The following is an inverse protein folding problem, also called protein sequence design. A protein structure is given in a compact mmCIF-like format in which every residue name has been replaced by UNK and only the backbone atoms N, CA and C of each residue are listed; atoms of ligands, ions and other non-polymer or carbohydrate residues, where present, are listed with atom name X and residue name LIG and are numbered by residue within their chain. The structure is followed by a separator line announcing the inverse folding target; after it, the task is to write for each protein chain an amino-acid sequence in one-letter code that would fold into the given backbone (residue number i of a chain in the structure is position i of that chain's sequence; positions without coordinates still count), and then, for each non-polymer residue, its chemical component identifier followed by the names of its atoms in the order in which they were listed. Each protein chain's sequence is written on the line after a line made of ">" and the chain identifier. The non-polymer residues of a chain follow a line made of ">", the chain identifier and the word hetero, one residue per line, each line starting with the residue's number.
data_IF_498813724650
#
_entry.id   IF_498813724650
#
_cell.length_a   1.000
_cell.length_b   1.000
_cell.length_c   1.000
_cell.angle_alpha   90.00
_cell.angle_beta   90.00
_cell.angle_gamma   90.00
#
_symmetry.space_group_name_H-M   'P 1'
#
loop_
_entity.id
_entity.type
_entity.pdbx_description
1 polymer ?
#
# COMPACT_ATOMS: atom_id res chain seq x y z
N UNK A 1 -37.37 -3.10 34.88
CA UNK A 1 -36.02 -2.69 34.50
C UNK A 1 -35.33 -3.57 33.75
N UNK A 2 -35.98 -5.11 33.78
CA UNK A 2 -35.31 -6.07 33.03
C UNK A 2 -35.48 -5.52 31.05
N UNK A 3 -36.89 -5.09 30.66
CA UNK A 3 -37.21 -5.23 29.49
C UNK A 3 -36.72 -3.73 28.87
N UNK A 4 -35.61 -2.56 29.04
CA UNK A 4 -34.67 -1.74 28.45
C UNK A 4 -33.55 -2.82 27.95
N UNK A 5 -32.90 -3.34 29.10
CA UNK A 5 -31.74 -4.05 28.66
C UNK A 5 -32.33 -5.76 27.40
N UNK A 6 -32.83 -5.94 27.77
CA UNK A 6 -33.39 -6.68 26.39
C UNK A 6 -33.51 -6.16 25.09
N UNK A 7 -34.30 -5.59 24.95
CA UNK A 7 -35.00 -4.85 23.67
C UNK A 7 -33.85 -3.79 23.19
N UNK A 8 -32.73 -3.15 24.08
CA UNK A 8 -31.59 -2.26 23.67
C UNK A 8 -30.68 -2.90 23.65
N UNK A 9 -30.08 -4.37 24.21
CA UNK A 9 -29.24 -4.82 23.84
C UNK A 9 -29.58 -5.46 22.92
N UNK A 10 -30.88 -6.61 22.25
CA UNK A 10 -30.64 -7.41 21.00
C UNK A 10 -30.85 -6.30 19.75
N UNK A 11 -30.98 -5.36 20.35
CA UNK A 11 -31.38 -4.23 18.68
C UNK A 11 -29.84 -4.06 18.92
N UNK A 12 -28.98 -3.66 19.38
CA UNK A 12 -27.60 -3.05 19.19
C UNK A 12 -27.20 -4.56 18.84
N UNK A 13 -27.23 -5.55 19.22
CA UNK A 13 -26.46 -7.07 18.57
C UNK A 13 -26.68 -7.15 17.36
N UNK A 14 -28.02 -6.37 17.16
CA UNK A 14 -28.51 -6.49 15.29
C UNK A 14 -27.90 -5.84 14.74
N UNK A 15 -27.86 -4.44 15.15
CA UNK A 15 -27.10 -3.47 14.27
C UNK A 15 -25.60 -3.83 13.97
N UNK A 16 -24.60 -4.24 15.45
CA UNK A 16 -23.63 -4.66 15.11
C UNK A 16 -23.43 -5.43 14.32
N UNK A 17 -24.36 -6.79 14.63
CA UNK A 17 -24.18 -8.15 13.36
C UNK A 17 -24.91 -7.98 12.20
N UNK A 18 -25.32 -7.16 11.79
CA UNK A 18 -26.31 -6.20 10.59
C UNK A 18 -24.94 -5.62 9.89
N UNK A 19 -24.14 -4.79 10.46
CA UNK A 19 -22.80 -3.84 10.20
C UNK A 19 -21.94 -4.67 9.64
N UNK A 20 -21.30 -5.59 10.71
CA UNK A 20 -20.22 -6.66 10.57
C UNK A 20 -20.74 -7.74 9.12
N UNK A 21 -21.74 -8.40 9.37
CA UNK A 21 -22.25 -9.29 7.62
C UNK A 21 -22.34 -8.28 6.48
N UNK A 22 -22.86 -7.29 6.64
CA UNK A 22 -22.64 -6.56 5.66
C UNK A 22 -20.88 -5.79 5.18
N UNK A 23 -20.18 -5.72 5.78
CA UNK A 23 -19.12 -5.51 6.15
C UNK A 23 -18.03 -6.22 5.27
N UNK A 24 -18.11 -7.84 5.99
CA UNK A 24 -17.70 -8.97 5.45
C UNK A 24 -18.38 -9.51 4.03
N UNK A 25 -19.67 -9.36 3.37
CA UNK A 25 -20.34 -9.86 2.62
C UNK A 25 -20.17 -8.53 1.09
N UNK A 26 -20.02 -7.15 1.44
CA UNK A 26 -19.93 -6.42 0.36
C UNK A 26 -18.83 -5.88 0.31
N UNK A 27 -17.33 -5.32 0.87
CA UNK A 27 -16.22 -4.43 0.99
C UNK A 27 -15.20 -5.82 1.20
N UNK A 28 -14.85 -6.34 0.55
CA UNK A 28 -12.83 -7.04 0.34
C UNK A 28 -12.41 -5.71 0.54
N UNK A 29 -12.82 -4.69 -0.24
CA UNK A 29 -11.28 -4.04 -0.63
C UNK A 29 -12.27 -2.50 -0.19
N UNK A 30 -13.54 -1.71 0.17
CA UNK A 30 -13.66 -0.50 0.03
C UNK A 30 -14.03 0.38 1.34
N UNK A 31 -14.54 -0.90 2.62
CA UNK A 31 -15.59 0.19 3.44
C UNK A 31 -14.22 0.48 4.54
N UNK A 32 -13.35 -0.31 4.76
CA UNK A 32 -12.57 0.67 6.13
C UNK A 32 -11.58 1.57 5.68
N UNK A 33 -11.27 1.61 4.19
CA UNK A 33 -10.20 2.80 3.81
C UNK A 33 -10.90 4.11 3.11
N UNK A 34 -12.27 3.87 3.00
CA UNK A 34 -13.15 5.34 2.28
C UNK A 34 -14.34 5.52 3.18
N UNK A 35 -15.49 4.97 3.94
CA UNK A 35 -16.26 5.53 4.10
C UNK A 35 -16.20 5.37 5.80
N UNK A 36 -15.34 4.47 6.32
CA UNK A 36 -15.20 4.26 7.97
C UNK A 36 -14.37 5.38 8.44
N UNK A 37 -14.97 6.47 9.52
CA UNK A 37 -14.18 7.70 9.85
C UNK A 37 -12.52 7.28 10.49
N UNK A 38 -13.18 5.78 11.00
CA UNK A 38 -11.83 5.43 11.77
C UNK A 38 -11.06 4.99 10.90
N UNK A 39 -11.20 4.27 9.31
CA UNK A 39 -10.72 4.34 8.24
C UNK A 39 -9.81 5.16 7.82
N UNK A 40 -10.61 6.73 7.71
CA UNK A 40 -10.50 7.81 7.29
C UNK A 40 -9.40 8.38 8.16
N UNK A 41 -9.04 8.34 9.40
CA UNK A 41 -8.50 8.66 10.09
C UNK A 41 -6.68 8.03 9.95
N UNK A 42 -6.88 6.50 10.07
CA UNK A 42 -5.54 5.87 9.88
C UNK A 42 -4.93 6.41 8.28
N UNK A 43 -6.16 6.49 7.26
CA UNK A 43 -5.91 6.80 6.15
C UNK A 43 -4.72 8.23 5.73
N UNK A 44 -5.54 8.90 6.58
CA UNK A 44 -4.75 10.45 6.26
C UNK A 44 -3.58 10.86 7.72
N UNK A 45 -3.41 9.56 8.66
CA UNK A 45 -2.43 9.32 8.95
C UNK A 45 -1.21 8.77 8.46
N UNK A 46 -1.17 7.82 7.21
CA UNK A 46 -1.07 6.76 6.04
C UNK A 46 -0.69 7.98 5.11
N UNK A 47 -1.26 8.95 4.55
CA UNK A 47 -1.42 10.16 3.46
C UNK A 47 -0.11 10.66 4.03
N UNK A 48 0.34 11.35 5.05
CA UNK A 48 1.71 11.45 5.74
C UNK A 48 2.83 10.35 6.17
N UNK A 49 2.54 8.99 5.70
CA UNK A 49 3.54 8.75 5.56
C UNK A 49 4.77 9.13 4.82
N UNK A 50 5.79 9.56 5.34
CA UNK A 50 7.04 9.61 4.75
C UNK A 50 7.61 8.57 4.10
N UNK A 51 7.14 7.86 4.25
CA UNK A 51 7.55 6.19 4.00
C UNK A 51 6.68 5.67 2.98
N UNK A 52 7.07 5.94 1.96
CA UNK A 52 6.67 5.50 0.38
C UNK A 52 7.37 3.91 -0.21
N UNK A 53 6.84 3.46 -1.13
CA UNK A 53 7.25 2.35 -2.15
C UNK A 53 8.18 3.39 -2.57
N UNK A 54 9.50 2.59 -3.48
CA UNK A 54 10.14 3.29 -4.32
C UNK A 54 10.99 1.89 -5.39
N UNK A 55 10.97 1.77 -6.32
CA UNK A 55 11.34 1.20 -7.71
C UNK A 55 12.80 1.79 -7.84
N UNK A 56 13.58 1.69 -6.96
CA UNK A 56 15.24 2.37 -6.25
C UNK A 56 16.07 1.45 -7.71
N UNK A 57 15.49 0.35 -7.78
CA UNK A 57 16.39 -0.67 -9.06
C UNK A 57 15.77 -1.06 -9.89
N UNK A 58 14.69 -0.24 -10.68
CA UNK A 58 14.14 -0.57 -11.79
C UNK A 58 14.43 -0.88 -13.14
N UNK A 59 16.14 -0.43 -13.19
CA UNK A 59 17.09 -1.10 -13.91
C UNK A 59 17.31 -2.70 -14.44
N UNK A 60 17.22 -3.55 -13.02
CA UNK A 60 17.25 -4.91 -12.97
C UNK A 60 15.96 -5.43 -13.14
N UNK A 61 14.88 -4.69 -13.44
CA UNK A 61 13.54 -5.36 -13.66
C UNK A 61 13.94 -6.43 -14.75
N UNK A 62 13.31 -7.51 -14.50
CA UNK A 62 13.48 -8.69 -15.55
C UNK A 62 11.67 -8.76 -16.37
N UNK A 63 10.58 -7.89 -16.19
CA UNK A 63 9.37 -8.03 -16.55
C UNK A 63 8.33 -9.17 -16.35
N UNK A 64 8.84 -10.08 -14.90
CA UNK A 64 8.19 -11.31 -15.14
C UNK A 64 6.56 -11.02 -14.58
N UNK A 65 6.14 -9.62 -14.18
CA UNK A 65 5.06 -9.01 -14.22
C UNK A 65 4.16 -9.43 -12.43
N UNK A 66 5.08 -10.67 -12.20
CA UNK A 66 4.32 -10.85 -9.97
C UNK A 66 4.15 -9.80 -9.45
N UNK A 67 4.70 -8.50 -9.26
CA UNK A 67 4.59 -7.48 -8.88
C UNK A 67 3.32 -7.00 -9.23
N UNK A 68 2.51 -7.22 -10.47
CA UNK A 68 0.72 -6.77 -10.80
C UNK A 68 -0.08 -7.68 -10.18
N UNK A 69 0.39 -8.90 -9.95
CA UNK A 69 -0.56 -9.90 -9.53
C UNK A 69 -1.04 -9.69 -8.34
N UNK A 70 -0.04 -9.41 -7.56
CA UNK A 70 -0.03 -8.75 -6.10
C UNK A 70 -0.72 -7.83 -5.84
N UNK A 71 -0.87 -6.64 -6.40
CA UNK A 71 -0.86 -5.41 -5.92
C UNK A 71 -2.32 -5.57 -6.55
N UNK A 72 -2.89 -4.72 -5.24
CA UNK A 72 -4.66 -4.76 -5.58
C UNK A 72 -4.85 -3.45 -6.39
N UNK A 73 -3.79 -3.06 -6.48
CA UNK A 73 -4.26 -1.42 -7.54
C UNK A 73 -2.86 -1.63 -8.53
N UNK A 74 -3.00 -2.32 -9.49
CA UNK A 74 -1.86 -3.01 -10.80
C UNK A 74 -1.37 -1.36 -11.13
N UNK A 75 -2.29 -0.05 -11.75
CA UNK A 75 -2.28 0.80 -12.16
C UNK A 75 -0.93 1.74 -11.84
N UNK A 76 -0.66 1.86 -10.43
CA UNK A 76 0.20 2.33 -9.73
C UNK A 76 1.70 2.41 -9.82
N UNK A 77 1.95 0.71 -10.66
CA UNK A 77 3.26 0.09 -10.28
C UNK A 77 4.00 0.88 -11.98
N UNK A 78 2.95 1.16 -12.68
CA UNK A 78 3.68 1.05 -14.21
C UNK A 78 4.15 2.24 -14.70
N UNK A 79 3.82 3.63 -14.00
CA UNK A 79 4.54 4.82 -14.37
C UNK A 79 5.80 5.22 -13.43
N UNK A 80 6.04 4.02 -12.34
CA UNK A 80 7.08 4.40 -11.72
C UNK A 80 8.29 2.75 -12.68
N UNK A 81 7.81 2.14 -12.94
CA UNK A 81 8.76 1.23 -13.10
C UNK A 81 9.31 1.60 -14.52
N UNK A 82 8.31 1.81 -15.51
CA UNK A 82 8.80 2.00 -17.00
C UNK A 82 8.72 4.12 -16.88
N UNK A 83 8.38 4.80 -16.99
CA UNK A 83 8.39 5.96 -16.62
C UNK A 83 9.67 6.55 -16.45
N UNK A 84 10.67 6.36 -16.44
CA UNK A 84 11.93 6.59 -16.44
C UNK A 84 12.76 7.16 -17.70
N UNK A 85 12.14 6.96 -19.01
CA UNK A 85 11.84 7.98 -20.36
C UNK A 85 10.81 8.88 -20.22
N UNK A 86 10.08 9.08 -18.98
CA UNK A 86 9.22 9.92 -19.37
C UNK A 86 9.81 11.37 -18.27
N UNK A 87 10.98 10.57 -17.72
CA UNK A 87 11.37 12.23 -16.58
C UNK A 87 10.49 11.39 -15.41
N UNK A 88 10.04 10.37 -15.13
CA UNK A 88 8.81 10.08 -13.77
C UNK A 88 10.15 9.29 -12.65
N UNK A 89 9.70 9.72 -11.32
CA UNK A 89 10.25 9.77 -10.77
C UNK A 89 9.87 8.03 -9.85
N UNK A 90 11.10 7.76 -9.56
CA UNK A 90 11.06 6.06 -9.15
C UNK A 90 10.26 6.33 -7.63
N UNK A 91 9.89 6.95 -7.34
CA UNK A 91 8.65 7.02 -5.94
C UNK A 91 7.27 6.61 -7.03
N UNK A 92 6.48 5.44 -6.02
CA UNK A 92 5.32 5.53 -6.77
C UNK A 92 4.02 6.53 -5.60
N UNK A 93 4.15 7.91 -6.70
CA UNK A 93 3.29 9.11 -6.10
C UNK A 93 1.91 8.89 -5.90
N UNK A 94 1.52 7.65 -6.59
CA UNK A 94 -0.34 7.40 -6.71
C UNK A 94 -0.69 7.92 -5.28
N UNK A 95 -1.87 8.04 -5.18
CA UNK A 95 -2.87 7.95 -3.82
C UNK A 95 -3.65 6.87 -3.45
N UNK A 96 -3.41 5.43 -4.53
CA UNK A 96 -4.32 4.31 -4.70
C UNK A 96 -2.90 3.27 -3.77
N UNK A 97 -1.86 3.85 -3.92
CA UNK A 97 -0.60 2.86 -3.40
C UNK A 97 -1.21 2.77 -1.96
N UNK A 98 -1.33 1.77 -1.21
CA UNK A 98 -1.53 1.64 0.06
C UNK A 98 -0.28 1.20 1.22
N UNK A 99 0.38 1.36 0.25
CA UNK A 99 2.20 1.17 0.93
C UNK A 99 2.17 -0.19 1.49
N UNK A 100 1.25 -1.45 0.97
CA UNK A 100 1.46 -2.29 1.43
C UNK A 100 2.54 -3.47 1.96
N UNK A 101 3.62 -3.45 0.73
CA UNK A 101 5.17 -3.75 1.24
C UNK A 101 4.68 -5.12 -0.37
N UNK A 102 3.54 -5.69 -0.57
CA UNK A 102 3.57 -6.86 -1.23
C UNK A 102 4.76 -6.88 -2.45
N UNK A 103 4.59 -5.83 -3.18
CA UNK A 103 5.44 -5.85 -4.17
C UNK A 103 6.99 -5.99 -3.52
N UNK A 104 7.00 -5.46 -2.70
CA UNK A 104 8.95 -5.73 -2.44
C UNK A 104 9.11 -7.29 -2.33
N UNK A 105 8.11 -7.92 -1.66
CA UNK A 105 8.01 -9.18 -0.77
C UNK A 105 8.26 -10.17 -1.88
N UNK A 106 7.25 -9.86 -2.98
CA UNK A 106 7.31 -11.17 -4.58
C UNK A 106 8.78 -10.55 -5.15
N UNK A 107 9.32 -9.65 -4.96
CA UNK A 107 10.03 -9.03 -6.17
C UNK A 107 10.97 -9.59 -6.15
N UNK A 108 11.58 -11.04 -6.76
CA UNK A 108 13.17 -11.62 -7.07
C UNK A 108 14.74 -11.10 -7.31
N UNK A 109 14.14 -10.09 -7.77
CA UNK A 109 15.28 -8.71 -8.55
C UNK A 109 15.29 -7.69 -6.90
N UNK A 110 14.57 -7.68 -6.38
CA UNK A 110 14.67 -6.30 -4.79
C UNK A 110 14.62 -5.17 -5.78
N UNK A 111 14.21 -4.52 -6.86
CA UNK A 111 13.49 -3.52 -8.01
C UNK A 111 12.61 -2.76 -6.44
N UNK A 112 11.82 -3.00 -5.69
CA UNK A 112 11.07 -2.31 -4.81
C UNK A 112 11.99 -2.07 -3.61
N UNK A 113 11.65 -1.21 -2.88
CA UNK A 113 12.04 -0.93 -1.83
C UNK A 113 11.62 0.64 -0.76
N UNK A 114 11.16 0.11 0.52
CA UNK A 114 10.89 1.49 1.07
C UNK A 114 12.02 2.75 1.45
N UNK A 115 11.38 3.88 1.37
CA UNK A 115 11.88 5.16 1.48
C UNK A 115 11.30 6.17 1.66
N UNK A 116 11.77 7.17 1.92
CA UNK A 116 11.52 8.63 1.51
C UNK A 116 10.46 9.03 0.29
N UNK A 117 9.23 10.00 0.59
CA UNK A 117 9.00 10.26 -0.23
C UNK A 117 9.66 11.22 -1.35
N UNK A 118 10.54 12.03 -0.44
CA UNK A 118 11.72 12.31 -1.82
C UNK A 118 12.99 11.24 -1.77
N UNK A 119 13.17 11.90 -3.28
CA UNK A 119 14.07 11.09 -4.27
C UNK A 119 15.31 11.38 -3.29
N UNK A 120 15.70 12.11 -2.38
CA UNK A 120 16.74 12.63 -2.05
C UNK A 120 17.25 11.36 -0.48
N UNK A 121 15.78 11.05 0.39
CA UNK A 121 16.23 10.24 1.28
C UNK A 121 16.32 8.88 0.99
N UNK A 122 16.03 8.39 -0.57
CA UNK A 122 15.84 7.13 -1.21
C UNK A 122 17.50 6.59 -1.25
N UNK A 123 18.27 7.83 -1.09
CA UNK A 123 19.53 7.80 -1.70
C UNK A 123 20.67 7.43 -0.41
N UNK A 124 20.16 8.31 0.51
CA UNK A 124 20.54 8.33 2.06
C UNK A 124 20.30 6.72 2.75
N UNK A 125 19.31 6.08 2.75
CA UNK A 125 18.77 4.91 3.53
C UNK A 125 19.53 3.65 2.57
N UNK A 126 19.59 3.77 1.58
CA UNK A 126 20.26 3.26 0.67
C UNK A 126 21.34 2.02 0.25
N UNK A 127 22.29 2.45 0.90
CA UNK A 127 23.66 2.89 1.08
C UNK A 127 23.97 0.76 1.07
N UNK A 128 23.74 -0.09 1.21
CA UNK A 128 23.74 -1.37 0.89
C UNK A 128 23.03 -2.21 0.24
N UNK A 129 22.10 -1.69 -0.74
CA UNK A 129 21.78 -1.99 -2.23
C UNK A 129 23.45 -1.37 -3.11
N UNK A 130 23.40 -0.17 -2.54
CA UNK A 130 24.64 0.20 -3.56
C UNK A 130 25.64 -0.21 -3.82
N UNK A 131 26.48 -0.95 -2.58
CA UNK A 131 27.26 -2.09 -2.52
C UNK A 131 27.44 -3.03 -3.77
N UNK A 132 25.93 -3.97 -3.48
CA UNK A 132 25.68 -5.05 -4.16
C UNK A 132 25.65 -4.88 -5.79
N UNK A 133 25.55 -3.80 -6.47
CA UNK A 133 25.47 -2.86 -7.29
C UNK A 133 27.08 -3.24 -8.11
N UNK A 134 27.89 -2.05 -7.63
CA UNK A 134 29.66 -2.04 -7.45
C UNK A 134 29.99 -3.87 -7.82
N UNK A 135 29.80 -4.67 -6.95
CA UNK A 135 30.17 -5.83 -6.52
C UNK A 135 30.12 -6.77 -7.92
N UNK A 136 28.85 -6.40 -8.99
CA UNK A 136 28.90 -7.08 -10.41
C UNK A 136 29.62 -6.36 -11.49
N UNK A 137 30.70 -5.74 -11.63
CA UNK A 137 31.57 -5.04 -12.81
C UNK A 137 32.59 -6.02 -12.81
#
# INVERSE_FOLDING_TARGET
>A
MFRGIVFGMGAAWMVILGVFLFDLLVAKEGWCGRLCPVGAFYNLIGKRSLLRVNASNRAECNDCMECFVVCPEPQVIKPALKGASKGISPVILFSDCTNCGRCIDICAKDVFSYGGRSVSEVKRLNPEVIEKQGARA
#
